data_IF_256622992983
#
_entry.id   IF_256622992983
#
_cell.length_a   1.000
_cell.length_b   1.000
_cell.length_c   1.000
_cell.angle_alpha   90.00
_cell.angle_beta   90.00
_cell.angle_gamma   90.00
#
_symmetry.space_group_name_H-M   'P 1'
#
loop_
_entity.id
_entity.type
_entity.pdbx_description
1 polymer ?
#
# COMPACT_ATOMS: atom_id res chain seq x y z
N UNK A 1 -6.18 -3.60 -21.54
CA UNK A 1 -7.17 -2.21 -20.59
C UNK A 1 -6.96 -0.99 -21.24
N UNK A 2 -7.19 -0.53 -21.89
CA UNK A 2 -7.36 1.27 -22.62
C UNK A 2 -6.64 1.77 -21.68
N UNK A 3 -5.24 2.43 -21.95
CA UNK A 3 -4.47 3.47 -21.01
C UNK A 3 -5.22 4.35 -20.63
N UNK A 4 -6.08 5.11 -21.86
CA UNK A 4 -7.37 6.18 -20.91
C UNK A 4 -7.86 5.73 -19.43
N UNK A 5 -8.61 4.71 -19.28
CA UNK A 5 -9.04 4.42 -18.65
C UNK A 5 -8.20 4.21 -16.67
N UNK A 6 -6.74 4.37 -16.99
CA UNK A 6 -5.92 3.64 -15.78
C UNK A 6 -5.68 5.71 -15.71
N UNK A 7 -5.54 6.51 -16.54
CA UNK A 7 -5.00 7.85 -16.47
C UNK A 7 -6.05 9.08 -15.77
N UNK A 8 -7.53 8.20 -16.21
CA UNK A 8 -8.90 8.78 -15.49
C UNK A 8 -8.41 8.40 -14.30
N UNK A 9 -8.34 7.41 -13.59
CA UNK A 9 -8.26 6.80 -12.30
C UNK A 9 -7.01 7.39 -11.34
N UNK A 10 -6.05 7.95 -12.37
CA UNK A 10 -5.11 8.48 -11.44
C UNK A 10 -5.46 9.90 -11.19
N UNK A 11 -6.12 10.51 -12.59
CA UNK A 11 -6.93 11.78 -12.38
C UNK A 11 -7.77 12.25 -11.23
N UNK A 12 -8.77 11.33 -11.01
CA UNK A 12 -9.64 10.94 -9.88
C UNK A 12 -8.99 11.27 -8.74
N UNK A 13 -7.90 10.16 -8.10
CA UNK A 13 -7.13 9.90 -7.10
C UNK A 13 -6.43 11.04 -7.14
N UNK A 14 -5.90 11.93 -7.72
CA UNK A 14 -5.28 13.28 -8.28
C UNK A 14 -6.30 14.29 -7.23
N UNK A 15 -6.64 14.35 -7.87
CA UNK A 15 -8.31 15.69 -7.51
C UNK A 15 -8.96 15.26 -6.18
N UNK A 16 -8.93 14.14 -5.69
CA UNK A 16 -9.12 13.72 -4.14
C UNK A 16 -8.46 14.38 -3.29
N UNK A 17 -7.30 14.72 -4.09
CA UNK A 17 -6.24 15.04 -2.75
C UNK A 17 -5.41 16.45 -3.14
N UNK A 18 -6.39 17.68 -3.96
CA UNK A 18 -5.76 18.71 -4.63
C UNK A 18 -7.03 19.35 -4.55
N UNK A 19 -7.77 19.97 -3.51
CA UNK A 19 -8.87 21.59 -2.97
C UNK A 19 -8.35 22.76 -3.10
N UNK A 20 -7.57 22.94 -4.17
CA UNK A 20 -7.75 24.58 -4.43
C UNK A 20 -6.87 24.94 -5.52
N UNK A 21 -7.95 25.39 -6.33
CA UNK A 21 -8.12 26.26 -7.64
C UNK A 21 -7.26 25.65 -8.64
N UNK A 22 -7.32 25.37 -9.86
CA UNK A 22 -7.39 25.79 -11.01
C UNK A 22 -7.86 25.42 -11.68
N UNK A 23 -8.44 26.03 -13.18
CA UNK A 23 -8.97 26.35 -14.29
C UNK A 23 -8.29 24.95 -15.52
N UNK A 24 -8.65 24.47 -16.07
CA UNK A 24 -8.00 23.48 -17.43
C UNK A 24 -7.65 24.14 -18.49
N UNK A 25 -6.56 23.92 -19.22
CA UNK A 25 -6.38 24.37 -20.30
C UNK A 25 -4.75 23.45 -20.91
N UNK A 26 -4.84 22.54 -21.45
CA UNK A 26 -3.78 21.84 -22.36
C UNK A 26 -4.32 20.88 -23.23
N UNK A 27 -3.77 21.64 -24.06
CA UNK A 27 -4.41 21.03 -25.51
C UNK A 27 -3.66 19.72 -26.11
N UNK A 28 -4.23 18.58 -26.62
CA UNK A 28 -3.60 17.32 -27.35
C UNK A 28 -2.60 17.81 -28.56
N UNK A 29 -1.81 16.96 -28.93
CA UNK A 29 -1.22 16.77 -30.11
C UNK A 29 -0.79 15.14 -30.34
N UNK A 30 -1.13 15.02 -31.92
CA UNK A 30 -1.25 13.98 -32.57
C UNK A 30 -0.70 12.49 -32.46
N UNK A 31 -0.79 10.87 -32.59
CA UNK A 31 -0.24 10.18 -32.80
C UNK A 31 0.92 9.83 -33.69
N UNK A 32 1.51 9.38 -33.56
CA UNK A 32 2.54 8.70 -34.25
C UNK A 32 3.05 7.07 -34.05
N UNK A 33 2.61 6.27 -35.12
CA UNK A 33 2.77 5.25 -35.59
C UNK A 33 4.25 4.55 -35.75
N UNK A 34 5.11 3.61 -35.37
CA UNK A 34 6.08 3.47 -35.88
C UNK A 34 6.15 2.15 -36.28
N UNK A 35 6.12 1.76 -37.27
CA UNK A 35 6.10 0.08 -37.83
C UNK A 35 7.73 -0.32 -37.50
N UNK A 36 8.03 -1.50 -36.31
CA UNK A 36 8.98 -2.07 -36.37
C UNK A 36 8.68 -3.33 -37.49
N UNK A 37 9.98 -3.34 -38.04
CA UNK A 37 10.58 -4.50 -39.01
C UNK A 37 11.98 -5.16 -38.36
N UNK A 38 11.64 -6.60 -38.14
CA UNK A 38 12.39 -7.47 -37.99
C UNK A 38 13.49 -7.76 -38.96
N UNK A 39 14.78 -7.80 -38.91
CA UNK A 39 15.74 -8.38 -39.92
C UNK A 39 16.40 -9.09 -38.99
N UNK A 40 16.68 -11.07 -38.87
CA UNK A 40 17.80 -11.27 -38.36
C UNK A 40 18.71 -11.77 -39.50
N UNK A 41 20.03 -12.12 -39.38
CA UNK A 41 20.74 -12.57 -40.05
C UNK A 41 22.02 -12.86 -39.67
N UNK A 42 22.54 -14.42 -39.95
CA UNK A 42 23.86 -15.07 -39.32
C UNK A 42 25.26 -14.91 -38.89
N UNK A 43 25.71 -15.92 -38.24
CA UNK A 43 27.00 -15.70 -38.32
C UNK A 43 27.66 -16.07 -38.77
N UNK A 44 28.59 -15.59 -39.07
CA UNK A 44 30.16 -16.39 -39.47
C UNK A 44 31.50 -16.47 -39.16
N UNK A 45 32.27 -17.81 -39.12
CA UNK A 45 33.76 -17.57 -38.59
C UNK A 45 34.88 -17.51 -40.22
N UNK A 46 36.12 -16.50 -39.83
CA UNK A 46 36.77 -17.68 -40.72
C UNK A 46 38.10 -16.44 -40.08
N UNK A 47 39.23 -16.75 -39.49
CA UNK A 47 40.36 -16.76 -40.38
C UNK A 47 41.59 -15.66 -40.56
N UNK A 48 42.79 -15.81 -40.16
CA UNK A 48 43.97 -15.39 -39.61
C UNK A 48 44.41 -14.84 -41.53
N UNK A 49 44.62 -13.45 -41.32
CA UNK A 49 45.86 -12.80 -42.35
C UNK A 49 46.39 -11.99 -41.91
N UNK A 50 47.71 -12.11 -41.64
CA UNK A 50 48.29 -11.10 -40.89
C UNK A 50 49.03 -10.25 -41.97
N UNK A 51 48.52 -8.20 -41.50
CA UNK A 51 49.66 -7.44 -42.18
C UNK A 51 49.68 -6.66 -41.41
N UNK A 52 51.20 -5.88 -41.16
CA UNK A 52 51.12 -4.91 -40.56
C UNK A 52 51.23 -3.71 -40.27
N UNK A 53 50.32 -3.13 -39.86
CA UNK A 53 50.08 -1.68 -40.14
C UNK A 53 49.94 -1.17 -38.91
N UNK A 54 51.50 0.00 -38.14
CA UNK A 54 51.48 0.76 -37.12
C UNK A 54 50.29 1.51 -36.69
N UNK A 55 49.47 1.03 -36.05
CA UNK A 55 48.18 1.69 -35.52
C UNK A 55 48.97 2.75 -34.52
N UNK A 56 48.72 3.88 -34.39
CA UNK A 56 48.88 4.99 -33.00
C UNK A 56 48.31 4.11 -31.94
N UNK A 57 49.23 4.61 -30.87
CA UNK A 57 48.55 4.10 -29.23
C UNK A 57 46.98 4.86 -28.96
N UNK A 58 46.58 4.26 -29.15
CA UNK A 58 44.59 4.60 -28.98
C UNK A 58 44.69 4.83 -27.15
N UNK A 59 45.18 6.49 -26.99
CA UNK A 59 45.47 6.68 -25.53
C UNK A 59 43.58 6.43 -24.82
N UNK A 60 43.77 5.13 -24.11
CA UNK A 60 42.99 4.99 -23.47
C UNK A 60 42.41 6.31 -22.43
N UNK A 61 41.69 7.80 -22.69
CA UNK A 61 41.30 8.58 -22.04
C UNK A 61 40.69 8.10 -20.71
N UNK A 62 41.10 7.95 -19.42
CA UNK A 62 40.76 6.92 -18.58
C UNK A 62 39.80 8.36 -17.85
N UNK A 63 38.53 7.73 -18.22
CA UNK A 63 37.60 9.26 -17.52
C UNK A 63 37.49 9.16 -16.04
N UNK A 64 37.85 10.01 -15.45
CA UNK A 64 38.07 10.36 -13.92
C UNK A 64 36.03 10.21 -13.74
N UNK A 65 36.21 9.65 -11.93
CA UNK A 65 34.57 9.98 -11.84
C UNK A 65 34.47 11.14 -11.62
N UNK A 66 33.81 12.08 -11.37
CA UNK A 66 33.36 12.93 -10.58
C UNK A 66 32.86 13.07 -9.14
N UNK A 67 33.64 13.49 -8.22
CA UNK A 67 33.49 13.09 -6.67
C UNK A 67 32.09 13.77 -6.49
N UNK A 68 31.72 15.09 -6.66
CA UNK A 68 30.32 15.40 -6.32
C UNK A 68 28.97 14.55 -6.84
N UNK A 69 29.11 13.92 -7.98
CA UNK A 69 28.55 13.33 -8.35
C UNK A 69 28.10 11.68 -7.74
N UNK A 70 29.66 11.37 -7.61
CA UNK A 70 29.62 10.08 -7.12
C UNK A 70 28.63 10.30 -5.49
N UNK A 71 29.28 11.35 -5.04
CA UNK A 71 28.68 11.32 -3.34
C UNK A 71 27.02 11.32 -3.57
N UNK A 72 26.35 12.33 -4.52
CA UNK A 72 25.05 12.63 -4.55
C UNK A 72 24.34 10.93 -5.17
N UNK A 73 25.17 10.27 -6.34
CA UNK A 73 24.69 9.30 -6.63
C UNK A 73 24.23 7.68 -5.57
N UNK A 74 25.17 8.07 -4.68
CA UNK A 74 24.99 6.97 -3.20
C UNK A 74 24.43 7.15 -2.73
N UNK A 75 24.79 8.88 -2.29
CA UNK A 75 23.15 9.62 -1.36
C UNK A 75 21.89 8.74 -2.01
N UNK A 76 21.57 9.30 -3.27
CA UNK A 76 20.06 8.86 -3.65
C UNK A 76 19.80 7.36 -3.88
N UNK A 77 20.72 6.81 -4.83
CA UNK A 77 20.58 5.09 -5.21
C UNK A 77 20.70 3.90 -4.17
N UNK A 78 22.10 4.85 -2.93
CA UNK A 78 22.16 3.88 -1.80
C UNK A 78 23.22 2.60 -2.76
N UNK A 79 23.35 2.42 -3.32
CA UNK A 79 24.57 1.36 -4.16
C UNK A 79 25.94 1.68 -3.89
N UNK A 80 25.96 0.71 -3.67
CA UNK A 80 27.66 0.72 -3.48
C UNK A 80 28.95 1.05 -4.11
N UNK A 81 29.70 1.94 -3.55
CA UNK A 81 30.89 2.83 -4.03
C UNK A 81 31.57 2.43 -5.38
N UNK A 82 31.52 1.30 -5.45
CA UNK A 82 32.22 0.81 -6.66
C UNK A 82 31.06 0.89 -7.79
N UNK A 83 30.56 0.89 -8.07
CA UNK A 83 28.85 0.23 -8.83
C UNK A 83 29.01 1.70 -9.21
N UNK A 84 28.60 2.38 -8.24
CA UNK A 84 28.44 4.02 -8.66
C UNK A 84 29.38 4.69 -9.51
N UNK A 85 30.70 4.03 -9.31
CA UNK A 85 31.54 5.20 -9.60
C UNK A 85 32.02 4.83 -11.08
N UNK A 86 32.03 2.71 -11.43
CA UNK A 86 31.28 2.08 -12.80
C UNK A 86 30.43 2.46 -13.33
N UNK A 87 29.11 3.15 -13.05
CA UNK A 87 27.86 3.68 -13.69
C UNK A 87 28.82 5.00 -14.70
N UNK A 88 28.93 5.91 -13.58
CA UNK A 88 29.58 7.22 -13.94
C UNK A 88 30.79 7.13 -14.95
N UNK A 89 31.81 6.31 -14.97
CA UNK A 89 32.65 6.09 -15.98
C UNK A 89 31.91 5.81 -17.17
N UNK A 90 31.19 4.90 -17.17
CA UNK A 90 30.56 3.94 -18.38
C UNK A 90 29.91 4.85 -18.82
N UNK A 91 28.88 5.92 -18.23
CA UNK A 91 27.93 7.19 -18.88
C UNK A 91 29.14 8.66 -19.03
N UNK A 92 30.19 8.92 -18.96
CA UNK A 92 31.22 9.82 -19.20
C UNK A 92 30.39 10.87 -18.42
N UNK A 93 30.22 10.42 -17.01
CA UNK A 93 29.47 11.51 -15.98
C UNK A 93 28.32 11.87 -16.16
N UNK A 94 27.37 11.43 -16.80
CA UNK A 94 25.99 11.75 -17.21
C UNK A 94 25.15 11.30 -16.55
N UNK A 95 24.85 12.01 -15.07
CA UNK A 95 24.83 11.23 -14.28
C UNK A 95 22.98 11.16 -14.38
N UNK A 96 22.11 11.40 -15.24
CA UNK A 96 20.69 10.72 -15.79
C UNK A 96 20.93 9.43 -16.06
N UNK A 97 21.91 9.05 -17.37
CA UNK A 97 22.20 7.85 -17.62
C UNK A 97 23.26 6.94 -16.84
N UNK A 98 23.65 7.27 -15.31
CA UNK A 98 24.00 6.56 -14.56
C UNK A 98 22.89 6.28 -13.92
N UNK A 99 22.09 7.17 -13.49
CA UNK A 99 20.89 6.76 -12.46
C UNK A 99 20.32 5.73 -12.95
N UNK A 100 19.50 6.05 -14.56
CA UNK A 100 18.60 4.87 -15.09
C UNK A 100 19.85 3.46 -15.45
N UNK A 101 20.96 3.92 -15.59
CA UNK A 101 21.75 2.01 -15.66
C UNK A 101 21.61 1.27 -13.80
N UNK A 102 21.88 2.09 -13.34
CA UNK A 102 22.00 1.80 -12.09
C UNK A 102 20.30 1.16 -11.68
N UNK A 103 19.34 1.51 -11.74
CA UNK A 103 18.12 0.95 -11.28
C UNK A 103 17.92 0.10 -12.44
N UNK A 104 18.58 -0.27 -13.81
CA UNK A 104 18.02 -1.75 -14.56
C UNK A 104 18.96 -2.28 -14.18
N UNK A 105 20.55 -2.15 -13.57
CA UNK A 105 21.24 -2.90 -12.90
C UNK A 105 20.63 -3.89 -11.39
N UNK A 106 19.84 -2.53 -10.82
CA UNK A 106 19.60 -3.23 -9.63
C UNK A 106 18.16 -4.36 -9.48
N UNK A 107 17.67 -3.88 -10.80
CA UNK A 107 16.53 -4.97 -10.78
C UNK A 107 16.98 -6.64 -11.80
N UNK A 108 18.09 -6.41 -13.02
CA UNK A 108 18.42 -7.85 -12.96
C UNK A 108 19.06 -8.00 -12.18
N UNK A 109 19.78 -7.32 -11.75
CA UNK A 109 20.75 -8.44 -10.08
C UNK A 109 19.50 -8.91 -9.17
N UNK A 110 18.57 -8.10 -9.02
CA UNK A 110 17.28 -8.46 -8.04
C UNK A 110 16.79 -10.07 -8.28
N UNK A 111 16.68 -9.53 -9.62
CA UNK A 111 15.96 -10.91 -10.27
C UNK A 111 16.45 -12.15 -10.13
N UNK A 112 17.64 -12.16 -10.70
CA UNK A 112 18.89 -13.18 -10.27
C UNK A 112 18.99 -13.51 -8.36
N UNK A 113 18.73 -12.72 -7.74
CA UNK A 113 18.90 -13.03 -6.16
C UNK A 113 17.56 -13.25 -5.84
N UNK A 114 16.35 -12.69 -6.61
CA UNK A 114 15.22 -13.61 -5.90
C UNK A 114 15.00 -14.71 -6.34
N UNK A 115 15.58 -14.87 -7.67
CA UNK A 115 15.57 -16.55 -7.83
C UNK A 115 16.31 -17.51 -7.27
N UNK A 116 17.79 -17.09 -6.76
CA UNK A 116 18.53 -17.86 -5.92
C UNK A 116 18.53 -17.73 -3.89
N UNK A 117 17.67 -16.64 -3.15
CA UNK A 117 17.52 -16.72 -2.29
C UNK A 117 15.83 -16.99 -1.99
N UNK A 118 15.11 -17.13 -2.47
CA UNK A 118 13.66 -17.68 -2.95
C UNK A 118 12.98 -18.52 -1.87
N UNK A 119 14.17 -20.23 -1.65
CA UNK A 119 13.97 -21.18 -0.68
C UNK A 119 14.10 -20.74 0.56
N UNK A 120 14.91 -19.26 1.06
CA UNK A 120 15.37 -19.29 1.82
C UNK A 120 14.12 -18.82 3.21
N UNK A 121 14.10 -19.11 3.98
CA UNK A 121 12.84 -18.78 5.19
C UNK A 121 13.20 -16.99 5.34
N UNK A 122 11.61 -16.31 5.27
CA UNK A 122 11.68 -15.21 5.61
C UNK A 122 10.63 -14.93 6.60
N UNK A 123 11.12 -15.11 7.80
CA UNK A 123 10.00 -14.78 8.72
C UNK A 123 9.89 -13.59 9.83
N UNK A 124 10.74 -12.63 9.46
CA UNK A 124 11.29 -11.11 9.99
C UNK A 124 10.20 -10.17 8.87
N UNK A 125 10.14 -9.04 8.93
CA UNK A 125 9.19 -8.37 8.22
C UNK A 125 8.64 -7.23 9.05
N UNK A 126 7.56 -6.37 8.49
CA UNK A 126 7.00 -5.95 9.08
C UNK A 126 5.34 -5.88 8.29
N UNK A 127 4.32 -5.17 8.80
CA UNK A 127 2.75 -5.15 8.74
C UNK A 127 2.90 -3.92 8.40
N UNK A 128 2.38 -3.24 6.90
CA UNK A 128 1.64 -2.05 6.70
C UNK A 128 0.28 -2.14 6.82
N UNK A 129 -0.10 -1.08 7.36
CA UNK A 129 -1.60 -0.45 7.66
C UNK A 129 -1.62 1.08 7.04
N UNK A 130 -2.65 1.09 6.44
CA UNK A 130 -3.39 2.43 5.54
C UNK A 130 -4.88 2.39 5.54
N UNK A 131 -5.23 4.01 6.30
CA UNK A 131 -6.66 3.77 6.19
C UNK A 131 -6.72 5.58 5.86
N UNK A 132 -7.60 5.17 4.42
CA UNK A 132 -8.17 6.63 3.92
C UNK A 132 -8.84 7.70 4.99
N UNK A 133 -8.90 9.14 4.92
CA UNK A 133 -9.80 10.03 5.22
C UNK A 133 -11.53 9.59 4.77
N UNK A 134 -12.47 9.63 5.43
CA UNK A 134 -13.29 9.82 4.60
C UNK A 134 -13.79 10.22 3.77
N UNK A 135 -14.31 9.89 2.64
CA UNK A 135 -14.77 10.82 1.60
C UNK A 135 -16.10 11.61 1.84
N UNK A 136 -16.67 12.63 0.32
CA UNK A 136 -17.37 13.08 0.86
C UNK A 136 -18.24 13.13 -0.17
N UNK A 137 -19.26 12.33 -0.43
CA UNK A 137 -19.87 12.80 -1.79
C UNK A 137 -21.12 13.38 -1.64
N UNK A 138 -21.73 13.59 -3.36
CA UNK A 138 -22.95 14.48 -3.59
C UNK A 138 -23.72 13.70 -3.79
N UNK A 139 -25.17 13.69 -2.59
CA UNK A 139 -25.94 12.59 -3.11
C UNK A 139 -26.51 13.45 -4.11
N UNK A 140 -27.81 12.21 -4.74
CA UNK A 140 -28.50 12.75 -6.08
C UNK A 140 -29.42 13.62 -6.01
N UNK A 141 -29.43 14.49 -4.94
CA UNK A 141 -30.19 15.81 -4.17
C UNK A 141 -29.45 16.94 -4.64
N UNK A 142 -28.10 16.84 -4.35
CA UNK A 142 -27.27 17.52 -4.01
C UNK A 142 -26.85 17.69 -2.46
N UNK A 143 -27.43 16.91 -1.53
CA UNK A 143 -26.71 16.59 -0.20
C UNK A 143 -25.36 16.43 -0.04
N UNK A 144 -24.69 16.81 1.11
CA UNK A 144 -23.56 16.12 0.90
C UNK A 144 -23.23 14.94 1.98
N UNK A 145 -23.77 14.11 1.37
CA UNK A 145 -23.49 12.45 2.47
C UNK A 145 -21.64 11.92 2.88
N UNK A 146 -21.64 11.33 4.35
CA UNK A 146 -20.51 10.78 3.98
C UNK A 146 -20.36 9.74 3.59
N UNK A 147 -19.38 9.49 2.78
CA UNK A 147 -18.77 8.53 1.72
C UNK A 147 -17.81 7.69 3.04
N UNK A 148 -18.27 6.49 3.47
CA UNK A 148 -17.52 5.52 4.73
C UNK A 148 -15.89 5.51 3.78
N UNK A 149 -14.32 5.65 4.56
CA UNK A 149 -13.40 5.43 4.17
C UNK A 149 -12.96 3.81 3.47
N UNK A 150 -11.59 3.75 3.05
CA UNK A 150 -10.92 2.16 2.76
C UNK A 150 -9.83 2.27 3.61
N UNK A 151 -9.60 0.76 3.65
CA UNK A 151 -8.15 0.27 4.10
C UNK A 151 -7.64 -0.77 3.71
N UNK A 152 -6.11 -0.76 4.07
CA UNK A 152 -5.49 -2.50 3.38
C UNK A 152 -4.75 -2.46 5.05
N UNK A 153 -4.33 -3.84 5.15
CA UNK A 153 -3.43 -4.28 5.92
C UNK A 153 -2.60 -5.45 4.91
N UNK A 154 -0.89 -5.24 4.84
CA UNK A 154 -0.19 -5.82 4.14
C UNK A 154 0.49 -6.66 4.92
N UNK A 155 1.04 -7.61 4.92
CA UNK A 155 2.34 -8.17 5.08
C UNK A 155 3.65 -8.39 4.33
N UNK A 156 4.55 -7.89 4.66
CA UNK A 156 5.85 -7.81 3.84
C UNK A 156 6.99 -8.62 4.93
N UNK A 157 7.54 -9.84 4.46
CA UNK A 157 8.70 -10.27 4.82
C UNK A 157 9.99 -9.99 4.56
N UNK A 158 11.03 -10.44 5.12
CA UNK A 158 12.26 -10.21 5.14
C UNK A 158 13.35 -11.90 5.98
N UNK A 159 14.68 -11.88 5.28
CA UNK A 159 15.25 -12.70 6.31
C UNK A 159 15.61 -12.43 7.22
N UNK A 160 16.11 -11.28 7.84
CA UNK A 160 16.69 -10.62 9.51
C UNK A 160 15.71 -9.36 9.82
N UNK A 161 15.81 -9.00 10.60
CA UNK A 161 15.26 -8.13 11.46
C UNK A 161 15.86 -6.79 11.19
N UNK A 162 17.34 -6.80 10.63
CA UNK A 162 18.43 -5.30 10.37
C UNK A 162 17.33 -4.92 9.22
N UNK A 163 17.05 -5.97 8.26
CA UNK A 163 16.40 -5.48 6.46
C UNK A 163 14.77 -4.88 7.05
N UNK A 164 14.55 -5.21 7.94
CA UNK A 164 12.75 -4.78 8.62
C UNK A 164 12.74 -3.26 8.94
N UNK A 165 14.04 -2.73 9.96
CA UNK A 165 14.60 -1.70 9.80
C UNK A 165 15.17 -1.08 9.52
N UNK A 166 15.25 -1.37 7.93
CA UNK A 166 15.99 -0.26 6.91
C UNK A 166 14.89 0.91 6.53
N UNK A 167 15.15 1.91 6.13
CA UNK A 167 14.48 3.20 5.86
C UNK A 167 13.43 2.50 4.10
N UNK A 168 14.46 1.82 3.27
CA UNK A 168 14.01 1.94 2.21
C UNK A 168 13.06 0.52 1.98
N UNK A 169 12.89 -0.36 3.38
CA UNK A 169 12.09 -1.62 3.23
C UNK A 169 10.76 -0.74 3.88
N UNK A 170 10.57 -0.16 4.91
CA UNK A 170 9.54 0.73 5.57
C UNK A 170 9.23 1.45 4.76
N UNK A 171 9.46 1.80 3.85
CA UNK A 171 8.97 2.83 2.87
C UNK A 171 8.54 1.85 1.55
N UNK A 172 8.94 0.93 1.30
CA UNK A 172 8.09 0.08 0.26
C UNK A 172 7.18 -0.39 1.00
N UNK A 173 6.99 -1.07 2.36
CA UNK A 173 5.68 -1.43 2.64
C UNK A 173 4.75 -0.48 2.85
N UNK A 174 4.83 0.48 3.26
CA UNK A 174 4.02 1.74 3.38
C UNK A 174 3.43 2.07 1.79
N UNK A 175 4.21 1.84 0.88
CA UNK A 175 3.77 2.07 -0.93
C UNK A 175 2.98 0.94 -1.03
N UNK A 176 3.50 -0.20 -0.92
CA UNK A 176 2.26 -1.48 -1.12
C UNK A 176 1.42 -1.22 -0.42
N UNK A 177 1.02 -0.89 0.73
CA UNK A 177 -0.67 -0.43 1.63
C UNK A 177 -0.68 0.22 1.10
N UNK A 178 -0.73 1.42 -0.09
CA UNK A 178 -1.46 2.36 -0.71
C UNK A 178 -1.39 2.08 -1.77
N UNK A 179 -1.24 1.58 -2.82
CA UNK A 179 -1.44 0.76 -4.26
C UNK A 179 -2.30 -0.56 -3.76
N UNK A 180 -2.18 -0.96 -2.79
CA UNK A 180 -3.24 -1.89 -2.21
C UNK A 180 -4.59 -1.55 -2.62
N UNK A 181 -4.56 0.05 -1.87
CA UNK A 181 -6.04 0.67 -2.31
C UNK A 181 -6.88 1.10 -3.63
N UNK A 182 -5.89 1.07 -4.14
CA UNK A 182 -6.44 0.46 -5.83
C UNK A 182 -7.09 -0.19 -6.41
N UNK A 183 -6.88 -1.41 -5.90
CA UNK A 183 -7.69 -2.41 -6.22
C UNK A 183 -8.98 -2.83 -5.87
N UNK A 184 -9.36 -1.79 -4.80
CA UNK A 184 -10.60 -1.83 -4.18
C UNK A 184 -11.53 -1.19 -5.38
N UNK A 185 -11.15 -0.64 -6.45
CA UNK A 185 -12.01 -0.08 -7.66
C UNK A 185 -12.33 -1.56 -8.16
N UNK A 186 -11.40 -2.08 -8.08
CA UNK A 186 -11.25 -3.29 -9.42
C UNK A 186 -11.79 -4.55 -9.58
N UNK A 187 -11.61 -5.02 -7.97
CA UNK A 187 -11.87 -6.24 -7.97
C UNK A 187 -13.93 -6.48 -7.66
N UNK A 188 -14.72 -5.84 -8.05
CA UNK A 188 -16.31 -6.06 -8.47
C UNK A 188 -16.11 -7.02 -9.72
N UNK A 189 -15.81 -8.11 -9.59
CA UNK A 189 -16.60 -9.32 -10.20
C UNK A 189 -18.02 -9.09 -9.73
N UNK A 190 -18.99 -8.50 -10.86
CA UNK A 190 -20.47 -8.05 -10.51
C UNK A 190 -21.51 -8.98 -9.85
N UNK A 191 -21.07 -10.42 -9.63
CA UNK A 191 -21.94 -11.57 -9.46
C UNK A 191 -21.08 -12.71 -8.21
N UNK A 192 -20.27 -12.36 -7.40
CA UNK A 192 -19.45 -12.92 -6.40
C UNK A 192 -19.80 -11.73 -5.22
N UNK A 193 -20.65 -12.99 -4.46
CA UNK A 193 -21.25 -12.19 -3.08
C UNK A 193 -19.24 -12.44 -2.10
N UNK A 194 -18.71 -11.36 -1.64
CA UNK A 194 -17.87 -11.62 -1.04
C UNK A 194 -18.08 -12.45 0.41
N UNK A 195 -17.06 -13.31 1.03
CA UNK A 195 -17.67 -14.33 1.82
C UNK A 195 -17.17 -13.32 3.00
N UNK A 196 -16.69 -12.02 3.24
CA UNK A 196 -16.16 -11.35 4.12
C UNK A 196 -15.98 -9.88 3.88
N UNK A 197 -16.23 -9.06 4.75
CA UNK A 197 -16.41 -7.38 3.93
C UNK A 197 -14.78 -6.82 4.11
N UNK A 198 -13.83 -7.61 4.69
CA UNK A 198 -12.20 -7.72 4.43
C UNK A 198 -11.83 -8.79 3.61
N UNK A 199 -11.74 -8.10 2.23
CA UNK A 199 -11.37 -8.81 1.11
C UNK A 199 -9.82 -9.18 1.13
N UNK A 200 -9.52 -10.49 1.10
CA UNK A 200 -8.22 -11.24 0.65
C UNK A 200 -7.75 -10.47 -1.18
N UNK A 201 -6.57 -10.53 -0.74
CA UNK A 201 -6.14 -10.64 -2.43
C UNK A 201 -4.68 -11.05 -2.36
N UNK A 202 -4.78 -11.80 -3.70
CA UNK A 202 -3.39 -12.48 -4.37
C UNK A 202 -2.40 -11.11 -4.08
N UNK A 203 -1.25 -11.65 -3.72
CA UNK A 203 -0.23 -10.88 -4.12
C UNK A 203 0.03 -10.75 -5.57
N UNK A 204 -0.13 -11.67 -6.26
CA UNK A 204 -0.08 -11.70 -7.84
C UNK A 204 -0.82 -10.85 -8.62
N UNK A 205 -2.08 -10.88 -8.00
CA UNK A 205 -2.81 -9.40 -8.71
C UNK A 205 -2.40 -8.15 -8.46
N UNK A 206 -1.53 -7.69 -7.73
CA UNK A 206 -1.10 -6.43 -8.19
C UNK A 206 0.15 -5.90 -7.92
N UNK A 207 0.95 -7.12 -8.11
CA UNK A 207 2.28 -7.23 -9.04
C UNK A 207 2.74 -6.32 -10.22
N UNK A 208 2.03 -5.80 -11.09
CA UNK A 208 1.84 -4.93 -12.52
C UNK A 208 1.37 -3.63 -12.14
N UNK A 209 0.64 -3.29 -11.08
CA UNK A 209 0.50 -2.09 -10.28
C UNK A 209 1.41 -1.09 -10.25
N UNK A 210 0.99 0.00 -10.74
CA UNK A 210 2.21 0.85 -10.46
C UNK A 210 2.74 1.31 -8.24
N UNK A 211 3.74 1.83 -8.11
CA UNK A 211 3.98 2.03 -6.93
C UNK A 211 3.19 3.04 -6.22
N UNK A 212 2.35 3.20 -5.99
CA UNK A 212 2.08 5.13 -5.10
C UNK A 212 2.97 5.22 -3.88
N UNK A 213 2.50 6.86 -3.88
CA UNK A 213 3.40 7.38 -2.77
C UNK A 213 2.07 7.52 -1.73
N UNK A 214 2.79 7.13 -0.40
CA UNK A 214 1.82 6.66 0.80
C UNK A 214 0.76 8.58 0.86
N UNK A 215 -0.03 7.97 1.23
CA UNK A 215 -1.61 9.28 1.44
C UNK A 215 -1.07 10.16 2.34
N UNK A 216 -0.42 10.32 3.17
CA UNK A 216 0.05 10.78 4.61
C UNK A 216 1.67 11.60 4.15
N UNK A 217 2.35 11.55 3.34
CA UNK A 217 3.40 12.55 2.83
C UNK A 217 2.73 14.09 2.59
N UNK A 218 2.97 14.78 3.06
CA UNK A 218 2.68 16.34 3.44
C UNK A 218 3.28 16.63 1.62
N UNK A 219 3.09 17.03 0.56
CA UNK A 219 4.08 17.17 -0.26
C UNK A 219 4.63 18.61 -0.17
N UNK A 220 4.49 19.14 1.12
CA UNK A 220 4.41 20.71 1.27
C UNK A 220 5.58 21.15 2.27
N UNK A 221 6.64 20.09 2.76
CA UNK A 221 7.54 20.19 3.36
C UNK A 221 8.66 19.51 3.14
N UNK A 222 9.29 19.15 1.88
CA UNK A 222 10.60 18.61 1.36
C UNK A 222 10.66 19.70 -0.08
N UNK A 223 11.51 20.89 0.17
CA UNK A 223 12.78 21.49 -0.48
C UNK A 223 13.62 20.26 -0.40
N UNK A 224 13.60 19.92 -1.75
CA UNK A 224 14.56 18.76 -1.58
C UNK A 224 14.63 17.32 -1.41
N UNK A 225 13.17 16.33 -1.47
CA UNK A 225 14.05 15.28 -1.83
C UNK A 225 12.59 14.61 -2.95
N UNK A 226 12.98 14.12 -4.27
CA UNK A 226 12.24 13.44 -5.12
C UNK A 226 10.57 13.26 -5.46
N UNK A 227 10.57 13.70 -5.69
CA UNK A 227 9.74 13.66 -7.36
C UNK A 227 10.59 12.96 -8.38
N UNK A 228 11.74 12.26 -8.12
CA UNK A 228 12.50 12.07 -9.43
C UNK A 228 11.64 11.39 -10.36
N UNK A 229 11.14 12.75 -11.26
CA UNK A 229 11.16 12.81 -12.94
C UNK A 229 12.27 12.18 -13.20
N UNK A 230 12.50 11.04 -13.16
CA UNK A 230 13.57 10.01 -14.07
C UNK A 230 13.61 10.43 -15.69
N UNK A 231 14.32 11.19 -15.85
CA UNK A 231 14.18 11.82 -17.47
C UNK A 231 14.55 10.44 -18.63
N UNK A 232 13.91 9.34 -18.42
CA UNK A 232 14.15 8.11 -19.45
C UNK A 232 13.50 6.98 -18.89
N UNK A 233 12.05 7.49 -17.97
CA UNK A 233 11.69 5.83 -17.85
C UNK A 233 9.64 6.34 -17.85
N UNK A 234 9.19 5.76 -19.45
CA UNK A 234 8.14 6.36 -19.89
C UNK A 234 6.57 5.61 -18.77
N UNK A 235 6.94 5.40 -17.62
CA UNK A 235 5.77 5.12 -16.70
C UNK A 235 6.56 5.00 -14.93
N UNK A 236 6.21 5.18 -14.18
CA UNK A 236 6.57 4.71 -13.14
C UNK A 236 7.14 3.39 -12.12
N UNK A 237 7.72 2.89 -11.76
CA UNK A 237 7.66 1.35 -11.80
C UNK A 237 6.47 0.64 -10.89
N UNK A 238 6.42 -0.67 -11.55
CA UNK A 238 5.48 -1.42 -11.14
C UNK A 238 5.85 -1.92 -9.71
N UNK A 239 5.02 -2.47 -9.15
CA UNK A 239 5.51 -3.11 -7.71
C UNK A 239 6.27 -4.43 -7.51
N UNK A 240 6.27 -5.27 -8.65
CA UNK A 240 6.79 -6.11 -8.89
C UNK A 240 8.49 -5.48 -9.23
N UNK A 241 8.49 -4.55 -10.15
CA UNK A 241 9.75 -4.03 -10.48
C UNK A 241 11.07 -3.03 -9.42
N UNK A 242 9.95 -3.00 -8.59
CA UNK A 242 10.51 -2.13 -7.00
C UNK A 242 10.93 -3.48 -6.12
N UNK A 243 9.91 -4.08 -6.29
CA UNK A 243 10.32 -5.50 -5.18
C UNK A 243 11.83 -6.16 -5.56
N UNK A 244 11.67 -6.22 -6.60
CA UNK A 244 13.19 -6.94 -7.54
C UNK A 244 14.29 -5.59 -7.54
N UNK A 245 14.50 -4.66 -7.50
CA UNK A 245 15.13 -3.56 -6.83
C UNK A 245 15.70 -3.61 -5.82
N UNK A 246 14.67 -3.57 -4.31
CA UNK A 246 14.96 -3.84 -3.18
C UNK A 246 15.61 -5.01 -3.07
N UNK A 247 15.45 -6.31 -3.24
CA UNK A 247 16.15 -7.07 -3.29
C UNK A 247 17.46 -7.66 -3.77
N UNK A 248 17.99 -6.57 -4.75
CA UNK A 248 18.83 -5.81 -5.72
C UNK A 248 19.83 -5.43 -4.46
N UNK A 249 19.18 -4.35 -4.01
CA UNK A 249 19.72 -3.59 -3.02
C UNK A 249 20.12 -4.18 -1.59
N UNK A 250 19.42 -4.80 -1.10
CA UNK A 250 19.12 -5.00 0.13
C UNK A 250 19.97 -6.69 0.31
N UNK A 251 20.03 -7.51 -0.73
CA UNK A 251 20.40 -8.61 -0.64
C UNK A 251 19.82 -9.88 -0.19
N UNK A 252 18.57 -10.07 0.41
CA UNK A 252 17.80 -10.49 1.34
C UNK A 252 16.43 -10.95 0.21
N UNK A 253 16.14 -12.40 0.29
CA UNK A 253 14.74 -12.79 -0.02
C UNK A 253 13.73 -11.91 0.74
N UNK A 254 12.99 -10.93 0.31
CA UNK A 254 11.80 -10.06 0.74
C UNK A 254 10.92 -10.82 -0.39
N UNK A 255 9.20 -10.83 0.28
CA UNK A 255 8.45 -11.25 -0.16
C UNK A 255 7.27 -10.51 -0.04
N UNK A 256 5.94 -10.53 -0.81
CA UNK A 256 4.72 -9.93 -0.33
C UNK A 256 3.95 -11.21 0.27
N UNK A 257 3.79 -11.49 1.44
CA UNK A 257 3.22 -12.59 2.35
C UNK A 257 1.55 -12.60 1.67
N UNK A 258 0.86 -11.56 2.56
CA UNK A 258 -0.60 -11.31 2.58
C UNK A 258 -1.14 -10.16 2.01
N UNK A 259 -2.08 -9.78 1.80
CA UNK A 259 -2.75 -8.28 1.79
C UNK A 259 -4.40 -8.47 2.15
N UNK A 260 -5.05 -8.04 2.50
CA UNK A 260 -6.29 -7.74 2.93
C UNK A 260 -7.15 -6.54 2.77
N UNK A 261 -7.82 -5.79 1.82
CA UNK A 261 -8.45 -4.93 1.79
C UNK A 261 -10.02 -4.62 2.26
N UNK A 262 -9.76 -3.14 2.95
CA UNK A 262 -11.65 -2.89 2.87
C UNK A 262 -12.23 -2.02 2.19
N UNK A 263 -13.19 -1.98 1.24
CA UNK A 263 -13.81 -1.39 0.08
C UNK A 263 -14.83 -0.54 0.55
N UNK A 264 -15.18 0.32 1.20
CA UNK A 264 -16.49 1.00 1.05
C UNK A 264 -17.09 0.87 -0.23
N UNK A 265 -17.84 -0.25 -0.66
CA UNK A 265 -18.51 -0.07 -1.87
C UNK A 265 -20.03 0.42 -1.54
N UNK A 266 -20.56 1.59 -1.46
CA UNK A 266 -21.94 2.04 -1.59
C UNK A 266 -22.33 1.93 -3.12
N UNK A 267 -21.95 0.92 -3.79
CA UNK A 267 -22.58 1.03 -5.01
C UNK A 267 -23.04 -0.37 -5.14
N UNK A 268 -23.56 -0.80 -4.18
CA UNK A 268 -24.89 -1.70 -4.11
C UNK A 268 -25.95 -0.67 -5.26
N UNK A 269 -25.98 -0.59 -5.92
CA UNK A 269 -27.16 -0.60 -7.03
C UNK A 269 -27.99 -1.69 -7.05
N UNK A 270 -28.79 -2.21 -5.65
CA UNK A 270 -30.01 -3.34 -5.72
C UNK A 270 -30.44 -2.31 -6.38
N UNK A 271 -30.80 -3.17 -7.80
CA UNK A 271 -31.53 -3.20 -8.59
C UNK A 271 -33.02 -3.61 -8.20
N UNK A 272 -33.58 -3.56 -7.22
CA UNK A 272 -34.43 -3.82 -6.08
C UNK A 272 -35.27 -2.75 -5.84
N UNK A 273 -36.72 -2.70 -7.07
CA UNK A 273 -37.53 -1.60 -7.02
C UNK A 273 -38.19 -1.75 -6.01
N UNK A 274 -37.92 -1.81 -4.36
CA UNK A 274 -38.42 -1.96 -3.42
C UNK A 274 -38.04 -0.63 -2.82
N UNK A 275 -39.32 0.24 -2.97
CA UNK A 275 -39.61 1.46 -2.59
C UNK A 275 -39.59 1.89 -1.08
N UNK A 276 -38.94 0.60 0.01
CA UNK A 276 -38.87 0.46 1.64
C UNK A 276 -37.52 0.13 2.25
N UNK A 277 -36.35 0.54 1.86
CA UNK A 277 -35.34 -0.24 2.47
C UNK A 277 -34.89 1.16 2.69
N UNK A 278 -34.39 1.18 4.18
CA UNK A 278 -33.65 2.25 4.96
C UNK A 278 -31.98 1.77 5.00
N UNK A 279 -31.84 1.40 3.87
CA UNK A 279 -30.52 1.10 3.31
C UNK A 279 -29.56 2.42 3.39
N UNK A 280 -30.45 3.84 2.73
CA UNK A 280 -29.47 5.08 3.17
C UNK A 280 -28.85 5.44 4.01
N UNK A 281 -28.83 4.94 5.37
CA UNK A 281 -28.35 5.11 6.79
C UNK A 281 -27.46 4.77 7.09
N UNK A 282 -26.98 3.32 6.85
CA UNK A 282 -25.36 2.57 7.00
C UNK A 282 -24.38 3.39 6.04
N UNK A 283 -23.53 3.66 6.83
CA UNK A 283 -21.98 4.23 6.79
C UNK A 283 -20.86 3.12 7.38
N UNK A 284 -20.37 2.18 6.41
CA UNK A 284 -19.10 1.55 6.86
C UNK A 284 -17.87 2.51 7.01
N UNK A 285 -17.93 2.04 8.16
CA UNK A 285 -16.10 2.89 8.74
C UNK A 285 -14.93 1.54 9.20
N UNK A 286 -13.74 2.08 8.47
CA UNK A 286 -12.89 1.63 8.90
C UNK A 286 -11.73 2.01 10.02
N UNK A 287 -11.00 1.33 10.86
CA UNK A 287 -10.00 2.01 11.13
C UNK A 287 -8.96 0.91 11.14
N UNK A 288 -7.45 1.56 11.86
CA UNK A 288 -6.26 0.65 11.53
C UNK A 288 -5.47 1.01 12.59
N UNK A 289 -4.83 0.42 13.28
CA UNK A 289 -3.25 0.45 13.68
C UNK A 289 -2.09 -0.31 13.61
N UNK A 290 -0.89 0.09 13.93
CA UNK A 290 0.33 -0.69 13.83
C UNK A 290 0.94 -0.51 15.47
N UNK A 291 1.73 -1.55 15.66
CA UNK A 291 2.40 -1.37 17.23
C UNK A 291 3.75 -2.49 16.78
N UNK A 292 4.87 -1.68 17.48
CA UNK A 292 5.86 -2.14 17.19
C UNK A 292 6.59 -1.37 16.25
N UNK A 293 6.19 -0.05 15.24
CA UNK A 293 7.14 0.41 14.18
C UNK A 293 8.20 0.77 14.96
N UNK A 294 9.56 1.23 14.06
CA UNK A 294 10.49 1.77 14.01
C UNK A 294 10.44 3.35 14.06
N UNK A 295 11.23 3.97 14.95
CA UNK A 295 11.35 5.50 14.82
C UNK A 295 9.76 6.41 14.93
N UNK A 296 8.82 5.67 15.46
CA UNK A 296 7.42 6.35 15.64
C UNK A 296 6.78 6.32 14.43
N UNK A 297 7.01 5.45 13.30
CA UNK A 297 6.10 4.70 11.91
C UNK A 297 4.50 4.62 12.85
N UNK A 298 3.93 5.52 12.30
CA UNK A 298 2.25 5.32 12.73
C UNK A 298 1.78 4.09 11.52
N UNK A 299 2.93 3.82 10.73
CA UNK A 299 2.35 3.24 9.20
C UNK A 299 2.67 1.47 9.18
N UNK A 300 3.98 1.56 9.94
CA UNK A 300 4.47 0.22 9.73
C UNK A 300 4.45 -0.58 11.41
N UNK A 301 4.89 -1.29 11.62
CA UNK A 301 4.93 -2.55 13.10
C UNK A 301 5.12 -4.01 12.76
N UNK A 302 5.14 -4.60 13.92
CA UNK A 302 5.44 -5.99 13.82
C UNK A 302 3.55 -6.53 14.52
N UNK A 303 2.65 -5.93 14.51
CA UNK A 303 1.59 -6.01 14.97
C UNK A 303 0.88 -4.77 14.22
N UNK A 304 -0.64 -5.24 13.67
CA UNK A 304 -1.10 -4.48 12.61
C UNK A 304 -2.76 -5.00 13.08
N UNK A 305 -3.69 -4.18 13.11
CA UNK A 305 -5.01 -4.87 12.76
C UNK A 305 -5.98 -3.68 12.44
N UNK A 306 -6.92 -3.92 11.12
CA UNK A 306 -7.64 -3.91 10.93
C UNK A 306 -9.31 -3.85 11.14
N UNK A 307 -9.98 -2.82 11.12
CA UNK A 307 -11.47 -2.81 12.20
C UNK A 307 -12.48 -2.27 11.54
N UNK A 308 -13.67 -2.80 10.91
CA UNK A 308 -14.81 -2.64 9.61
C UNK A 308 -15.73 -2.53 10.97
N UNK A 309 -16.55 -1.29 10.99
CA UNK A 309 -17.66 -0.64 11.99
C UNK A 309 -19.05 -0.29 11.19
N UNK A 310 -20.08 -0.76 11.83
CA UNK A 310 -21.21 0.02 10.81
C UNK A 310 -22.04 0.94 11.55
N UNK A 311 -22.10 2.22 11.12
CA UNK A 311 -22.88 3.02 11.74
C UNK A 311 -24.12 3.36 11.43
N UNK A 312 -24.96 3.09 11.90
CA UNK A 312 -26.41 4.02 11.32
C UNK A 312 -26.89 4.76 12.08
N UNK A 313 -27.71 5.79 11.27
CA UNK A 313 -28.19 7.22 11.84
C UNK A 313 -29.73 7.90 11.29
N UNK A 314 -30.09 7.74 12.64
CA UNK A 314 -31.51 8.07 12.33
C UNK A 314 -31.95 9.24 12.20
N UNK A 315 -30.79 10.03 11.61
CA UNK A 315 -31.52 11.70 11.08
C UNK A 315 -29.59 12.69 10.57
N UNK A 316 -29.64 12.73 9.17
CA UNK A 316 -28.77 13.17 8.33
C UNK A 316 -27.96 14.77 9.03
N UNK A 317 -26.95 14.80 9.81
CA UNK A 317 -25.85 15.31 9.62
C UNK A 317 -24.26 15.22 10.38
N UNK A 318 -24.25 14.54 9.78
CA UNK A 318 -22.48 14.48 10.65
C UNK A 318 -22.08 16.02 10.76
N UNK A 319 -21.79 16.29 11.58
CA UNK A 319 -20.91 17.41 12.18
C UNK A 319 -19.49 16.72 11.99
N UNK A 320 -18.44 17.73 11.67
CA UNK A 320 -16.85 17.12 11.33
C UNK A 320 -16.36 16.79 12.64
N UNK A 321 -16.98 17.27 14.45
CA UNK A 321 -17.09 17.00 15.64
C UNK A 321 -16.94 15.28 15.29
N UNK A 322 -18.22 14.90 14.93
CA UNK A 322 -18.75 13.27 15.19
C UNK A 322 -17.90 12.75 14.43
N UNK A 323 -17.82 13.04 13.09
CA UNK A 323 -16.54 12.30 12.11
C UNK A 323 -14.91 11.89 13.11
N UNK A 324 -14.67 13.20 13.80
CA UNK A 324 -13.43 13.34 14.35
C UNK A 324 -13.68 11.75 15.65
N UNK A 325 -14.88 11.91 16.04
CA UNK A 325 -14.79 10.44 17.33
C UNK A 325 -14.98 9.61 16.70
N UNK A 326 -15.85 9.73 15.61
CA UNK A 326 -15.85 8.10 15.05
C UNK A 326 -14.75 7.48 14.89
N UNK A 327 -13.80 8.49 13.85
CA UNK A 327 -12.34 7.99 13.50
C UNK A 327 -11.12 8.05 14.76
N UNK A 328 -11.79 8.40 16.05
CA UNK A 328 -11.09 8.17 17.18
C UNK A 328 -11.54 7.22 17.85
N UNK A 329 -12.74 6.56 17.52
CA UNK A 329 -13.07 5.51 18.10
C UNK A 329 -12.93 4.54 17.14
N UNK A 330 -13.05 4.06 15.87
CA UNK A 330 -12.48 3.37 15.36
C UNK A 330 -11.14 3.02 15.11
N UNK A 331 -9.74 3.84 15.20
CA UNK A 331 -8.59 3.51 15.65
C UNK A 331 -8.54 2.83 17.25
N UNK A 332 -9.35 3.70 18.43
CA UNK A 332 -8.69 2.78 19.80
C UNK A 332 -9.30 1.73 19.26
N UNK A 333 -10.68 1.03 18.53
CA UNK A 333 -10.88 -0.31 18.35
C UNK A 333 -9.38 -0.94 17.89
N UNK A 334 -8.99 -0.75 17.07
CA UNK A 334 -8.10 -1.40 16.24
C UNK A 334 -6.77 -1.31 16.63
N UNK A 335 -6.61 -0.35 17.95
CA UNK A 335 -5.34 -0.36 19.13
C UNK A 335 -5.90 -1.94 20.38
N UNK A 336 -7.01 -1.78 20.99
CA UNK A 336 -7.58 -2.74 21.40
C UNK A 336 -7.12 -4.12 21.19
N UNK A 337 -7.89 -3.95 19.62
CA UNK A 337 -7.46 -5.75 19.05
C UNK A 337 -6.12 -6.17 18.83
N UNK A 338 -4.95 -4.96 18.41
CA UNK A 338 -3.66 -5.13 18.74
C UNK A 338 -3.24 -5.69 20.01
N UNK A 339 -3.76 -5.18 20.68
CA UNK A 339 -2.80 -5.19 22.58
C UNK A 339 -3.35 -6.30 22.99
N UNK A 340 -4.88 -6.80 22.85
CA UNK A 340 -5.57 -7.40 23.55
C UNK A 340 -5.86 -8.80 22.40
N UNK A 341 -5.92 -9.15 21.94
CA UNK A 341 -5.91 -10.15 21.05
C UNK A 341 -6.92 -11.31 20.78
N UNK A 342 -8.29 -10.09 20.31
CA UNK A 342 -9.42 -10.81 20.24
C UNK A 342 -9.43 -12.31 19.60
N UNK A 343 -10.43 -13.18 19.51
CA UNK A 343 -10.62 -13.93 18.30
C UNK A 343 -11.65 -14.20 17.88
N UNK A 344 -12.82 -13.17 18.45
CA UNK A 344 -14.00 -13.41 17.83
C UNK A 344 -14.76 -11.84 17.96
N UNK A 345 -15.90 -11.67 17.72
CA UNK A 345 -16.56 -10.36 18.01
C UNK A 345 -17.19 -10.53 19.25
N UNK A 346 -17.86 -11.45 18.94
CA UNK A 346 -19.29 -11.73 20.20
C UNK A 346 -19.13 -13.44 20.24
N UNK A 347 -19.60 -13.79 21.46
CA UNK A 347 -20.32 -15.00 22.09
C UNK A 347 -20.72 -16.09 20.56
N UNK A 348 -20.68 -17.07 20.69
CA UNK A 348 -21.00 -17.75 19.38
C UNK A 348 -22.71 -18.17 20.41
N UNK A 349 -23.35 -17.95 19.46
CA UNK A 349 -24.74 -18.04 19.44
C UNK A 349 -25.04 -19.60 20.16
N UNK A 350 -25.60 -20.10 21.48
CA UNK A 350 -25.38 -21.65 22.30
C UNK A 350 -25.98 -22.66 21.17
N UNK A 351 -25.18 -23.55 20.51
CA UNK A 351 -26.08 -24.55 19.35
C UNK A 351 -26.55 -25.80 20.67
N UNK A 352 -28.09 -25.48 20.61
CA UNK A 352 -28.65 -26.25 21.70
C UNK A 352 -28.23 -27.45 21.91
N UNK A 353 -27.21 -28.21 21.02
CA UNK A 353 -27.00 -29.87 20.87
C UNK A 353 -25.81 -30.20 21.63
N UNK A 354 -24.84 -29.45 21.86
CA UNK A 354 -23.80 -29.96 22.79
C UNK A 354 -23.05 -28.91 24.09
N UNK A 355 -23.51 -29.93 24.92
CA UNK A 355 -23.36 -29.80 26.51
C UNK A 355 -21.72 -29.86 26.64
N UNK A 356 -21.17 -29.52 25.99
CA UNK A 356 -19.40 -29.24 26.52
C UNK A 356 -19.35 -27.65 26.11
N UNK A 357 -19.42 -27.38 26.93
CA UNK A 357 -19.12 -25.79 27.58
C UNK A 357 -17.61 -26.10 27.46
N UNK A 358 -16.53 -25.64 27.14
CA UNK A 358 -15.48 -24.89 27.16
C UNK A 358 -15.91 -23.29 27.76
N UNK A 359 -15.57 -22.92 28.81
CA UNK A 359 -15.69 -22.15 29.65
C UNK A 359 -15.32 -20.61 28.23
N UNK A 360 -15.37 -20.15 27.23
CA UNK A 360 -14.63 -19.30 26.59
C UNK A 360 -13.96 -18.40 27.48
N UNK A 361 -12.66 -17.93 27.14
CA UNK A 361 -12.30 -17.14 28.07
C UNK A 361 -12.72 -15.88 27.83
N UNK A 362 -13.45 -14.86 28.43
CA UNK A 362 -13.99 -13.59 28.12
C UNK A 362 -13.37 -12.33 27.34
N UNK A 363 -11.99 -13.13 27.95
CA UNK A 363 -10.66 -12.26 27.17
C UNK A 363 -10.49 -12.47 25.34
N UNK A 364 -10.78 -13.57 25.08
CA UNK A 364 -10.66 -13.68 23.23
C UNK A 364 -12.24 -13.15 22.72
N UNK A 365 -13.21 -12.56 23.48
CA UNK A 365 -14.40 -11.89 23.05
C UNK A 365 -14.35 -10.66 22.65
N UNK A 366 -13.78 -9.38 21.38
CA UNK A 366 -13.37 -8.26 21.93
C UNK A 366 -14.84 -7.67 22.53
N UNK A 367 -16.17 -7.94 22.69
CA UNK A 367 -16.99 -7.63 23.45
C UNK A 367 -17.01 -7.47 25.02
N UNK A 368 -16.48 -8.62 24.87
CA UNK A 368 -16.77 -8.65 26.47
C UNK A 368 -15.33 -8.21 27.31
N UNK A 369 -14.21 -7.94 26.14
CA UNK A 369 -12.95 -7.50 26.88
C UNK A 369 -12.88 -6.03 27.93
N UNK A 370 -12.66 -5.17 28.74
CA UNK A 370 -12.10 -3.89 29.02
C UNK A 370 -11.66 -2.96 28.19
N UNK A 371 -12.16 -2.27 27.96
CA UNK A 371 -11.66 -0.98 27.05
C UNK A 371 -10.71 0.04 27.72
N UNK A 372 -9.82 -0.41 27.69
CA UNK A 372 -8.85 0.09 28.27
C UNK A 372 -8.22 1.51 27.51
N UNK A 373 -8.02 1.35 26.21
CA UNK A 373 -7.31 2.16 25.33
C UNK A 373 -8.21 3.22 25.09
N UNK A 374 -9.94 2.84 24.89
CA UNK A 374 -10.37 3.77 24.32
C UNK A 374 -11.17 4.86 25.21
N UNK A 375 -10.75 4.67 26.36
CA UNK A 375 -11.36 5.83 27.46
C UNK A 375 -12.72 5.16 28.32
N UNK A 376 -12.37 3.58 27.99
CA UNK A 376 -13.44 2.99 29.58
C UNK A 376 -12.96 3.50 30.56
N UNK A 377 -14.16 3.89 31.04
CA UNK A 377 -14.18 4.41 32.53
C UNK A 377 -14.69 3.33 33.34
N UNK A 378 -14.11 3.54 34.48
CA UNK A 378 -14.42 1.82 36.04
C UNK A 378 -14.12 0.76 34.89
N UNK A 379 -13.73 0.20 34.36
CA UNK A 379 -13.67 -1.05 33.93
C UNK A 379 -14.75 -1.19 32.95
N UNK A 380 -15.59 -0.57 32.27
CA UNK A 380 -16.06 -0.49 30.95
C UNK A 380 -15.72 -1.65 29.93
N UNK A 381 -16.55 -2.59 29.63
CA UNK A 381 -16.15 -3.11 28.57
C UNK A 381 -16.50 -2.33 27.04
N UNK A 382 -15.85 -2.81 25.90
CA UNK A 382 -16.10 -2.52 24.86
C UNK A 382 -17.29 -2.15 23.91
N UNK A 383 -18.18 -3.36 24.44
CA UNK A 383 -19.86 -3.29 24.37
C UNK A 383 -20.45 -2.44 25.08
N UNK A 384 -20.48 -2.21 26.33
CA UNK A 384 -20.68 -0.72 27.36
C UNK A 384 -20.21 0.59 26.88
N UNK A 385 -18.59 0.55 26.22
CA UNK A 385 -18.56 1.67 25.71
C UNK A 385 -19.08 1.93 24.12
N UNK A 386 -19.20 1.04 23.32
CA UNK A 386 -20.18 1.54 22.38
C UNK A 386 -21.42 1.74 22.59
N UNK A 387 -22.42 1.00 23.72
CA UNK A 387 -23.57 1.60 24.20
C UNK A 387 -24.02 3.05 24.25
N UNK A 388 -22.72 3.66 24.98
CA UNK A 388 -22.48 4.91 25.49
C UNK A 388 -22.39 6.03 24.37
N UNK A 389 -21.17 5.37 23.63
CA UNK A 389 -21.38 6.35 22.18
C UNK A 389 -22.86 6.80 21.54
N UNK A 390 -23.65 5.10 21.10
CA UNK A 390 -24.65 4.95 20.79
C UNK A 390 -25.89 6.47 21.46
N UNK A 391 -25.76 6.29 22.71
CA UNK A 391 -26.83 6.82 23.12
C UNK A 391 -26.03 9.03 23.32
N UNK A 392 -25.22 8.79 23.09
CA UNK A 392 -24.08 10.13 23.50
C UNK A 392 -24.62 10.80 22.08
N UNK A 393 -24.33 10.15 20.78
CA UNK A 393 -24.68 10.67 19.75
C UNK A 393 -25.66 10.52 18.86
N UNK A 394 -26.54 9.36 19.51
CA UNK A 394 -27.82 9.24 19.17
C UNK A 394 -27.76 8.27 17.53
N UNK A 395 -26.75 7.11 17.56
CA UNK A 395 -26.59 6.52 16.56
C UNK A 395 -26.48 5.21 16.94
N UNK A 396 -26.09 4.49 15.93
CA UNK A 396 -26.12 2.34 16.11
C UNK A 396 -24.57 2.42 15.64
N UNK A 397 -23.97 1.42 16.53
CA UNK A 397 -22.62 1.13 16.23
C UNK A 397 -22.09 -0.36 16.42
N UNK A 398 -21.87 -1.01 15.24
CA UNK A 398 -22.31 -2.53 15.08
C UNK A 398 -20.66 -2.76 14.49
N UNK A 399 -19.41 -3.54 15.51
CA UNK A 399 -18.40 -4.46 14.72
C UNK A 399 -18.38 -4.97 13.71
N UNK A 400 -18.39 -5.11 12.89
CA UNK A 400 -19.09 -6.30 11.70
C UNK A 400 -18.11 -7.33 11.64
N UNK A 401 -16.46 -6.97 11.29
CA UNK A 401 -15.59 -7.34 10.61
C UNK A 401 -13.92 -6.83 11.77
N UNK A 402 -13.25 -7.75 11.95
CA UNK A 402 -11.58 -7.07 12.46
C UNK A 402 -10.63 -7.92 12.03
N UNK A 403 -9.10 -7.72 11.06
CA UNK A 403 -7.81 -8.53 11.57
C UNK A 403 -6.96 -7.97 12.00
N UNK A 404 -6.39 -9.30 12.55
CA UNK A 404 -5.32 -8.79 13.46
C UNK A 404 -4.09 -9.89 13.11
N UNK A 405 -3.00 -9.35 12.07
CA UNK A 405 -1.69 -10.23 12.25
C UNK A 405 -0.68 -9.50 13.04
N UNK A 406 0.52 -10.24 13.23
CA UNK A 406 1.14 -10.49 13.65
C UNK A 406 2.44 -11.32 12.79
N UNK A 407 3.57 -10.35 12.43
CA UNK A 407 4.61 -10.35 11.49
C UNK A 407 5.11 -12.13 11.58
N UNK A 408 5.08 -12.39 10.81
CA UNK A 408 5.80 -14.11 10.34
C UNK A 408 4.79 -14.82 11.17
N UNK A 409 3.61 -14.89 12.13
CA UNK A 409 2.92 -15.98 12.10
C UNK A 409 1.73 -15.86 11.03
N UNK A 410 1.71 -16.78 10.24
CA UNK A 410 0.47 -16.88 9.65
C UNK A 410 -0.68 -17.67 9.73
#
# INVERSE_FOLDING_TARGET
MSQKRFFSIIDTIFNTYNTTIFHPKLLFPQQLKCKLSFSFSPKYYNTNTTTSTSTPLSSSTQIKPNLKLLSQLRQETQVGIIKAREALIKHNNDYDKAVSWLLKDSRINGLEKAEKLKSRVAKEGLIGVVVTKFDEMIGKNGERKLSGNKGAIVEINCETDFVSRNNLFQKFVTQIASTSLLLSSEILIPNVIPKSIIQSISPQSISSFPLLPHPSLDFTSSSSTTTTTIPSLDSPPTLNESLLELIGKLGENINLSRIEIFNNNNNNHSSSNDSNNNDDDKILVTGGYVHGGINNDQYTGKIGALVVIEIQQQKIIYSQKIIDKINKLSRDLARQIVGFNPKRIHKDSKDDNNNNIEDDDDNEILMNQEFIIGGGVNGETVEQVLKNYEKDFNLKINILEFKRWECGKL
#
